data_IF_597626031948
#
_entry.id   IF_597626031948
#
_cell.length_a   1.000
_cell.length_b   1.000
_cell.length_c   1.000
_cell.angle_alpha   90.00
_cell.angle_beta   90.00
_cell.angle_gamma   90.00
#
_symmetry.space_group_name_H-M   'P 1'
#
loop_
_entity.id
_entity.type
_entity.pdbx_description
1 polymer ?
#
# COMPACT_ATOMS: atom_id res chain seq x y z
N UNK A 1 -3.50 13.25 20.94
CA UNK A 1 -3.42 11.94 19.92
C UNK A 1 -3.92 10.52 20.51
N UNK A 2 -5.25 10.16 21.03
CA UNK A 2 -5.09 8.97 22.20
C UNK A 2 -4.97 7.60 20.42
N UNK A 3 -4.26 6.44 20.83
CA UNK A 3 -4.43 5.71 19.62
C UNK A 3 -5.63 4.92 19.94
N UNK A 4 -5.86 4.47 18.74
CA UNK A 4 -7.72 4.04 18.67
C UNK A 4 -7.10 2.01 18.25
N UNK A 5 -6.19 1.82 17.51
CA UNK A 5 -5.92 0.44 17.40
C UNK A 5 -6.20 -0.54 18.32
N UNK A 6 -6.77 -0.47 19.40
CA UNK A 6 -7.41 -1.80 20.15
C UNK A 6 -9.02 -1.67 20.25
N UNK A 7 -9.43 -0.76 19.39
CA UNK A 7 -11.15 -0.76 19.55
C UNK A 7 -11.54 -2.54 18.76
N UNK A 8 -12.76 -1.55 18.86
CA UNK A 8 -13.31 -3.34 18.31
C UNK A 8 -13.31 -3.61 16.94
N UNK A 9 -13.34 -2.66 16.22
CA UNK A 9 -12.90 -3.15 14.67
C UNK A 9 -11.52 -3.23 14.47
N UNK A 10 -10.77 -2.62 14.93
CA UNK A 10 -9.10 -3.71 14.77
C UNK A 10 -8.97 -4.84 15.46
N UNK A 11 -10.00 -5.04 16.46
CA UNK A 11 -9.37 -6.45 17.03
C UNK A 11 -10.38 -7.98 16.01
N UNK A 12 -11.43 -7.02 15.44
CA UNK A 12 -12.18 -8.09 14.49
C UNK A 12 -11.26 -8.04 13.18
N UNK A 13 -10.68 -7.08 12.58
CA UNK A 13 -9.84 -7.25 11.38
C UNK A 13 -8.81 -8.33 12.07
N UNK A 14 -7.71 -8.22 13.01
CA UNK A 14 -7.23 -8.82 13.55
C UNK A 14 -6.89 -10.33 13.55
N UNK A 15 -8.34 -10.83 14.17
CA UNK A 15 -9.16 -11.98 14.46
C UNK A 15 -9.45 -12.71 12.65
N UNK A 16 -9.65 -11.50 11.83
CA UNK A 16 -10.47 -12.49 10.65
C UNK A 16 -9.36 -12.67 9.79
N UNK A 17 -8.05 -11.96 9.96
CA UNK A 17 -6.75 -12.04 9.61
C UNK A 17 -5.96 -13.28 10.23
N UNK A 18 -5.84 -13.93 11.61
CA UNK A 18 -5.59 -14.96 12.00
C UNK A 18 -6.57 -16.18 11.65
N UNK A 19 -7.61 -15.98 11.04
CA UNK A 19 -9.06 -17.57 10.46
C UNK A 19 -7.80 -17.36 8.93
N UNK A 20 -8.02 -16.25 8.41
CA UNK A 20 -7.67 -16.51 6.92
C UNK A 20 -6.07 -16.80 6.45
N UNK A 21 -5.26 -17.00 7.66
CA UNK A 21 -3.87 -17.74 7.83
C UNK A 21 -4.03 -19.21 7.06
N UNK A 22 -4.84 -19.73 7.63
CA UNK A 22 -5.52 -21.40 7.32
C UNK A 22 -5.31 -21.66 5.47
N UNK A 23 -5.72 -20.39 5.27
CA UNK A 23 -5.87 -20.31 3.58
C UNK A 23 -5.22 -20.11 2.55
N UNK A 24 -3.78 -19.89 3.40
CA UNK A 24 -2.91 -19.87 2.53
C UNK A 24 -1.54 -20.75 2.52
N UNK A 25 -0.19 -20.70 2.25
CA UNK A 25 0.92 -21.56 2.33
C UNK A 25 1.50 -21.26 3.83
N UNK A 26 1.28 -21.98 5.01
CA UNK A 26 1.68 -21.56 5.82
C UNK A 26 3.05 -21.10 6.33
N UNK A 27 4.02 -21.05 5.55
CA UNK A 27 5.10 -20.17 5.15
C UNK A 27 5.21 -18.69 5.02
N UNK A 28 4.03 -18.65 4.63
CA UNK A 28 3.68 -17.07 4.16
C UNK A 28 3.63 -16.14 5.73
N UNK A 29 3.69 -16.54 6.52
CA UNK A 29 3.73 -15.74 7.52
C UNK A 29 5.28 -15.30 8.02
N UNK A 30 6.32 -15.89 7.32
CA UNK A 30 8.10 -15.61 6.80
C UNK A 30 8.09 -14.76 5.95
N UNK A 31 7.07 -14.70 4.96
CA UNK A 31 7.71 -14.25 3.47
C UNK A 31 7.52 -12.44 3.58
N UNK A 32 8.09 -12.44 2.53
CA UNK A 32 8.51 -10.98 1.92
C UNK A 32 7.45 -10.83 0.97
N UNK A 33 7.33 -9.74 -0.01
CA UNK A 33 6.76 -9.52 -1.23
C UNK A 33 7.24 -10.42 -2.34
N UNK A 34 8.65 -10.93 -3.05
CA UNK A 34 9.05 -11.38 -3.37
C UNK A 34 8.54 -13.10 -3.50
N UNK A 35 8.19 -13.51 -2.32
CA UNK A 35 7.85 -15.29 -2.10
C UNK A 35 5.87 -15.42 -2.86
N UNK A 36 5.50 -14.00 -2.65
CA UNK A 36 4.19 -14.13 -2.54
C UNK A 36 4.30 -13.99 -4.07
N UNK A 37 4.57 -12.89 -4.45
CA UNK A 37 5.08 -13.11 -5.90
C UNK A 37 5.00 -14.37 -6.78
N UNK A 38 6.44 -14.64 -6.42
CA UNK A 38 6.39 -15.74 -7.28
C UNK A 38 5.29 -17.01 -7.08
N UNK A 39 4.65 -16.87 -6.27
CA UNK A 39 3.65 -18.01 -5.94
C UNK A 39 2.55 -18.06 -7.03
N UNK A 40 1.81 -16.65 -7.07
CA UNK A 40 1.03 -15.74 -8.14
C UNK A 40 1.08 -15.65 -9.81
N UNK A 41 2.95 -15.39 -9.69
CA UNK A 41 3.26 -15.30 -11.05
C UNK A 41 3.55 -17.13 -11.73
N UNK A 42 3.78 -17.69 -10.62
CA UNK A 42 3.72 -19.40 -11.17
C UNK A 42 1.96 -19.98 -11.39
N UNK A 43 1.30 -19.01 -11.17
CA UNK A 43 -0.25 -19.47 -10.88
C UNK A 43 -0.74 -20.10 -10.38
N UNK A 44 -0.31 -20.36 -8.87
CA UNK A 44 -0.72 -20.88 -7.55
C UNK A 44 -1.77 -19.94 -6.71
N UNK A 45 -1.48 -18.83 -7.02
CA UNK A 45 -2.15 -18.05 -5.61
C UNK A 45 -3.55 -17.05 -6.99
N UNK A 46 -4.98 -17.26 -6.74
CA UNK A 46 -5.74 -16.64 -6.95
C UNK A 46 -5.92 -15.24 -7.05
N UNK A 47 -5.30 -14.76 -5.76
CA UNK A 47 -5.72 -13.29 -5.23
C UNK A 47 -3.83 -13.29 -4.84
N UNK A 48 -3.25 -11.93 -5.03
CA UNK A 48 -2.36 -11.25 -4.18
C UNK A 48 -2.41 -9.91 -3.71
N UNK A 49 -2.79 -10.11 -2.32
CA UNK A 49 -2.35 -8.14 -2.38
C UNK A 49 -1.30 -7.43 -2.10
N UNK A 50 -1.38 -6.41 -2.98
CA UNK A 50 -0.12 -6.13 -3.55
C UNK A 50 -0.18 -4.83 -4.41
N UNK A 51 1.03 -3.73 -4.67
CA UNK A 51 1.43 -2.57 -4.72
C UNK A 51 1.26 -3.04 -6.59
N UNK A 52 1.47 -1.55 -7.41
CA UNK A 52 1.42 -1.19 -9.41
C UNK A 52 2.70 -2.41 -9.45
N UNK A 53 3.98 -3.07 -8.70
CA UNK A 53 4.67 -3.70 -9.27
C UNK A 53 4.57 -4.89 -10.19
N UNK A 54 3.32 -5.79 -9.34
CA UNK A 54 3.39 -7.13 -9.43
C UNK A 54 2.75 -7.54 -10.95
N UNK A 55 1.49 -6.40 -11.83
CA UNK A 55 1.23 -6.60 -13.19
C UNK A 55 2.11 -6.48 -13.87
N UNK A 56 3.20 -5.66 -13.65
CA UNK A 56 4.51 -5.23 -14.13
C UNK A 56 4.95 -6.61 -14.35
N UNK A 57 5.62 -6.91 -13.61
CA UNK A 57 6.02 -8.52 -13.71
C UNK A 57 5.17 -9.69 -13.91
N UNK A 58 4.04 -9.57 -13.79
CA UNK A 58 3.47 -10.71 -14.82
C UNK A 58 3.50 -10.33 -16.49
N UNK A 59 3.40 -9.62 -17.05
CA UNK A 59 4.47 -9.41 -18.91
C UNK A 59 5.56 -9.66 -18.80
N UNK A 60 6.49 -10.64 -18.00
CA UNK A 60 8.05 -11.31 -18.31
C UNK A 60 7.45 -12.22 -18.37
N UNK A 61 7.96 -13.46 -19.79
CA UNK A 61 7.33 -14.64 -19.91
C UNK A 61 8.45 -15.41 -19.57
N UNK A 62 9.56 -14.77 -19.60
CA UNK A 62 10.63 -15.22 -18.72
C UNK A 62 10.27 -15.75 -16.63
N UNK A 63 9.89 -14.66 -16.48
CA UNK A 63 9.46 -14.54 -15.07
C UNK A 63 7.80 -15.40 -14.67
N UNK A 64 6.80 -14.96 -15.84
CA UNK A 64 5.73 -15.11 -15.18
C UNK A 64 5.11 -16.37 -15.88
N UNK A 65 3.98 -17.06 -15.62
CA UNK A 65 2.93 -18.01 -16.60
C UNK A 65 1.48 -17.47 -16.43
N UNK A 66 1.41 -16.19 -15.87
CA UNK A 66 0.15 -15.76 -16.13
C UNK A 66 -0.66 -14.69 -16.66
N UNK A 67 0.74 -13.86 -17.84
CA UNK A 67 0.79 -12.78 -18.81
C UNK A 67 -0.90 -13.05 -19.74
N UNK A 68 -1.50 -12.10 -19.98
CA UNK A 68 -2.63 -12.27 -20.28
C UNK A 68 -3.84 -12.30 -19.15
N UNK A 69 -3.93 -13.09 -18.47
CA UNK A 69 -4.63 -13.65 -17.24
C UNK A 69 -4.61 -13.08 -16.07
N UNK A 70 -4.16 -12.08 -15.75
CA UNK A 70 -3.92 -11.22 -14.75
C UNK A 70 -5.49 -10.21 -14.75
N UNK A 71 -5.97 -9.69 -13.78
CA UNK A 71 -7.12 -8.87 -13.40
C UNK A 71 -6.42 -8.51 -12.38
N UNK A 72 -7.17 -6.48 -12.21
CA UNK A 72 -7.05 -6.09 -11.26
C UNK A 72 -8.50 -5.37 -10.20
N UNK A 73 -8.46 -5.03 -8.88
CA UNK A 73 -9.23 -4.44 -8.58
C UNK A 73 -9.08 -3.50 -7.31
N UNK A 74 -10.06 -2.69 -6.86
CA UNK A 74 -9.77 -1.94 -5.61
C UNK A 74 -9.72 -3.13 -4.42
N UNK A 75 -8.83 -2.52 -2.91
CA UNK A 75 -9.18 -3.48 -2.36
C UNK A 75 -10.11 -3.94 -1.72
N UNK A 76 -10.65 -5.34 -1.27
CA UNK A 76 -12.17 -5.67 -1.17
C UNK A 76 -12.84 -4.50 -0.12
N UNK A 77 -13.60 -4.35 -0.01
CA UNK A 77 -14.70 -3.23 1.28
C UNK A 77 -15.46 -4.20 2.29
N UNK A 78 -15.75 -3.83 2.83
CA UNK A 78 -16.77 -4.29 4.03
C UNK A 78 -18.39 -3.70 3.89
N UNK A 79 -19.39 -4.98 4.33
CA UNK A 79 -20.46 -4.30 4.33
C UNK A 79 -20.79 -3.68 6.12
N UNK A 80 -19.92 -3.34 6.97
CA UNK A 80 -20.02 -3.27 8.17
C UNK A 80 -18.33 -2.92 8.64
N UNK A 81 -18.37 -1.41 9.46
CA UNK A 81 -17.18 -0.88 10.22
C UNK A 81 -17.86 -0.21 11.44
N UNK A 82 -16.51 -0.46 12.33
CA UNK A 82 -16.83 0.07 13.26
C UNK A 82 -16.22 1.18 13.55
N UNK A 83 -16.96 2.49 14.52
CA UNK A 83 -16.80 3.74 14.49
C UNK A 83 -16.14 3.95 16.21
N UNK A 84 -14.43 3.75 16.32
CA UNK A 84 -14.00 3.95 17.67
C UNK A 84 -14.25 5.34 18.33
N UNK A 85 -14.37 6.47 17.77
CA UNK A 85 -15.34 7.59 18.03
C UNK A 85 -16.89 7.65 18.63
N UNK A 86 -17.90 7.05 17.84
CA UNK A 86 -19.33 6.59 18.88
C UNK A 86 -18.59 5.45 19.38
N UNK A 87 -18.18 4.22 18.93
CA UNK A 87 -18.22 3.47 19.94
C UNK A 87 -19.33 2.42 19.50
N UNK A 88 -19.63 2.21 18.25
CA UNK A 88 -20.72 1.43 17.65
C UNK A 88 -20.30 0.92 16.17
N UNK A 89 -20.72 -0.18 15.84
CA UNK A 89 -21.20 -1.00 14.37
C UNK A 89 -21.90 0.06 13.47
N UNK A 90 -21.37 0.31 12.60
CA UNK A 90 -22.33 0.87 11.35
C UNK A 90 -22.20 0.39 9.98
N UNK A 91 -23.20 0.01 9.44
CA UNK A 91 -23.29 -0.71 8.24
C UNK A 91 -23.51 0.49 6.92
N UNK A 92 -23.13 -0.18 5.88
CA UNK A 92 -22.95 0.12 4.77
C UNK A 92 -23.35 -0.67 3.20
N UNK A 93 -23.38 0.00 2.10
CA UNK A 93 -23.56 -0.81 0.86
C UNK A 93 -22.22 -1.47 0.63
N UNK A 94 -21.46 -1.07 1.05
CA UNK A 94 -20.07 -0.82 0.60
C UNK A 94 -19.17 -0.04 1.32
N UNK A 95 -18.23 -0.38 2.30
CA UNK A 95 -17.65 0.24 3.11
C UNK A 95 -15.95 0.40 2.49
N UNK A 96 -15.37 1.21 1.60
CA UNK A 96 -14.10 0.92 0.63
C UNK A 96 -13.06 2.04 1.60
N UNK A 97 -11.66 1.59 1.52
CA UNK A 97 -10.68 2.54 1.12
C UNK A 97 -9.77 2.51 0.87
N UNK A 98 -9.38 3.52 -0.27
CA UNK A 98 -7.91 3.03 -0.85
C UNK A 98 -6.38 3.31 0.31
N UNK A 99 -5.57 2.53 0.25
CA UNK A 99 -4.40 2.69 0.54
C UNK A 99 -2.92 3.40 -0.31
N UNK A 100 -2.62 4.33 0.17
CA UNK A 100 -1.51 5.33 -0.04
C UNK A 100 -0.36 4.87 0.76
N UNK A 101 -0.69 3.75 1.68
CA UNK A 101 0.55 3.82 2.84
C UNK A 101 1.36 3.03 1.85
N UNK A 102 2.90 4.01 2.04
CA UNK A 102 3.70 3.57 1.12
C UNK A 102 3.85 3.45 -0.73
N UNK A 103 2.73 4.09 -0.77
CA UNK A 103 2.48 4.60 -1.91
C UNK A 103 3.01 6.10 -2.29
N UNK A 104 4.03 6.88 -1.59
CA UNK A 104 4.64 8.31 -2.34
C UNK A 104 5.55 7.98 -2.16
N UNK A 105 6.86 7.10 -3.31
CA UNK A 105 7.79 7.15 -3.38
C UNK A 105 8.42 8.41 -4.13
N UNK A 106 8.94 9.57 -3.83
CA UNK A 106 9.63 10.78 -4.52
C UNK A 106 11.00 10.71 -3.89
N UNK A 107 11.45 11.36 -5.25
CA UNK A 107 12.63 11.20 -5.13
C UNK A 107 13.32 12.78 -4.19
N UNK A 108 13.63 13.05 -3.97
CA UNK A 108 14.08 14.10 -2.32
C UNK A 108 15.40 14.97 -2.74
N UNK A 109 15.85 15.92 -2.57
CA UNK A 109 16.96 16.81 -2.64
C UNK A 109 17.42 17.14 -1.60
N UNK A 110 18.40 16.13 -0.82
CA UNK A 110 19.23 16.66 0.53
C UNK A 110 19.52 18.11 0.65
N UNK A 111 19.01 18.95 1.61
CA UNK A 111 19.29 20.17 1.79
C UNK A 111 21.02 20.67 2.08
N UNK A 112 21.46 19.06 2.09
CA UNK A 112 23.01 18.91 2.48
C UNK A 112 23.87 18.38 1.45
N UNK A 113 22.99 18.54 0.09
CA UNK A 113 23.94 18.10 -0.84
C UNK A 113 24.84 19.59 -1.37
N UNK A 114 25.95 19.08 -1.58
CA UNK A 114 27.07 19.97 -2.30
C UNK A 114 26.62 19.92 -3.95
N UNK A 115 25.45 19.30 -4.56
CA UNK A 115 25.63 19.22 -5.81
C UNK A 115 23.94 19.54 -6.15
N UNK A 116 23.08 19.81 -5.90
CA UNK A 116 21.75 20.19 -5.57
C UNK A 116 21.25 20.75 -6.78
N UNK A 117 21.62 21.31 -7.61
CA UNK A 117 21.10 21.02 -9.50
C UNK A 117 21.34 20.22 -10.22
N UNK A 118 22.50 19.82 -10.37
CA UNK A 118 22.68 18.50 -10.90
C UNK A 118 21.85 17.44 -10.20
N UNK A 119 21.67 17.14 -9.09
CA UNK A 119 20.73 16.15 -8.78
C UNK A 119 19.56 16.59 -9.12
N UNK A 120 18.87 18.02 -9.25
CA UNK A 120 17.19 18.11 -9.32
C UNK A 120 17.30 18.06 -10.87
N UNK A 121 18.77 18.03 -12.00
CA UNK A 121 18.87 18.30 -13.39
C UNK A 121 18.60 16.37 -14.05
N UNK A 122 19.01 15.67 -12.94
CA UNK A 122 19.00 14.21 -13.04
C UNK A 122 17.65 13.57 -12.54
N UNK A 123 17.13 14.51 -11.64
CA UNK A 123 15.48 13.90 -11.75
C UNK A 123 14.47 14.29 -12.60
N UNK A 124 14.62 15.69 -13.40
CA UNK A 124 14.27 16.19 -13.68
C UNK A 124 14.02 15.31 -15.52
N UNK A 125 15.16 15.02 -15.24
CA UNK A 125 15.83 13.64 -16.46
C UNK A 125 14.47 12.46 -16.61
N UNK A 126 14.59 12.09 -15.19
CA UNK A 126 14.08 10.50 -15.09
C UNK A 126 12.17 10.97 -15.09
N UNK A 127 11.83 12.38 -14.79
CA UNK A 127 10.77 12.65 -14.77
C UNK A 127 10.36 12.80 -16.08
N UNK A 128 11.20 13.32 -17.42
CA UNK A 128 10.43 13.10 -18.42
C UNK A 128 9.46 12.14 -19.05
N UNK A 129 8.47 12.59 -19.82
CA UNK A 129 7.63 11.41 -20.38
C UNK A 129 7.58 10.43 -20.67
N UNK A 130 9.13 10.31 -21.40
CA UNK A 130 9.37 9.20 -22.10
C UNK A 130 10.07 7.92 -21.16
N UNK A 131 11.46 8.57 -19.83
CA UNK A 131 11.68 7.94 -18.79
C UNK A 131 10.81 7.29 -18.01
N UNK A 132 9.53 8.36 -17.37
CA UNK A 132 8.82 8.43 -16.26
C UNK A 132 7.88 6.91 -16.91
N UNK A 133 7.29 6.89 -18.14
CA UNK A 133 6.32 6.05 -19.12
C UNK A 133 7.37 4.82 -18.68
N UNK A 134 8.43 4.46 -19.05
CA UNK A 134 9.74 3.53 -19.57
C UNK A 134 9.74 3.10 -18.22
N UNK A 135 9.87 3.57 -17.03
CA UNK A 135 9.83 3.33 -15.41
C UNK A 135 8.33 2.57 -14.72
N UNK A 136 7.29 3.36 -15.16
CA UNK A 136 5.82 2.68 -14.96
C UNK A 136 5.71 1.22 -15.68
N UNK A 137 6.41 0.82 -16.42
CA UNK A 137 5.65 -0.32 -17.36
C UNK A 137 6.97 -1.56 -17.21
N UNK A 138 7.78 -1.34 -16.10
CA UNK A 138 8.45 -2.34 -15.57
C UNK A 138 9.03 -2.16 -14.18
N UNK A 139 8.46 -3.41 -13.61
CA UNK A 139 8.34 -3.45 -12.49
C UNK A 139 9.45 -3.31 -11.45
N UNK A 140 10.79 -3.65 -11.84
CA UNK A 140 12.25 -3.65 -11.57
C UNK A 140 12.55 -2.48 -10.79
N UNK A 141 11.77 -1.42 -11.06
CA UNK A 141 12.67 0.02 -11.35
C UNK A 141 11.47 0.76 -9.77
N UNK A 142 10.43 -0.08 -9.71
CA UNK A 142 9.85 0.21 -8.28
C UNK A 142 8.71 1.73 -8.44
N UNK A 143 9.00 2.13 -10.01
CA UNK A 143 8.26 3.01 -9.91
C UNK A 143 6.33 2.51 -10.79
N UNK A 144 5.61 3.17 -9.54
CA UNK A 144 4.12 3.01 -10.34
C UNK A 144 3.77 3.98 -10.71
N UNK A 145 2.53 3.80 -11.71
CA UNK A 145 1.61 4.81 -12.23
C UNK A 145 1.10 5.98 -11.34
N UNK A 146 1.56 7.58 -11.57
CA UNK A 146 1.59 8.20 -10.76
C UNK A 146 0.81 9.85 -11.85
N UNK A 147 0.85 9.33 -12.74
CA UNK A 147 0.97 10.83 -14.10
C UNK A 147 0.47 10.68 -15.01
N UNK A 148 -0.68 11.99 -14.84
CA UNK A 148 -1.91 11.85 -16.27
C UNK A 148 -1.61 11.30 -17.63
N UNK A 149 -0.29 11.09 -18.31
CA UNK A 149 0.26 10.27 -19.09
C UNK A 149 0.21 9.14 -19.52
N UNK A 150 0.46 8.59 -18.28
CA UNK A 150 0.48 7.33 -17.90
C UNK A 150 -1.47 6.44 -17.81
N UNK A 151 -2.04 6.92 -17.23
CA UNK A 151 -3.65 6.83 -17.67
C UNK A 151 -4.29 6.88 -18.72
N UNK A 152 -4.83 5.90 -19.06
CA UNK A 152 -6.09 6.30 -20.53
C UNK A 152 -6.85 7.17 -20.06
N UNK A 153 -7.60 7.72 -21.36
CA UNK A 153 -8.99 8.24 -21.26
C UNK A 153 -9.82 7.72 -20.55
N UNK A 154 -10.83 8.27 -20.28
CA UNK A 154 -11.34 9.20 -19.81
C UNK A 154 -10.55 10.23 -18.67
N UNK A 155 -9.39 9.17 -17.55
CA UNK A 155 -9.26 9.78 -16.56
C UNK A 155 -7.04 10.52 -16.71
N UNK A 156 -6.84 10.03 -17.94
CA UNK A 156 -5.58 10.14 -18.41
C UNK A 156 -5.65 11.05 -19.96
N UNK A 157 -4.36 11.15 -20.16
CA UNK A 157 -3.73 11.48 -21.57
C UNK A 157 -2.78 10.04 -22.28
N UNK A 158 -3.02 9.45 -21.59
CA UNK A 158 -1.84 8.04 -22.02
C UNK A 158 -2.57 6.89 -23.69
N UNK A 159 -2.05 6.41 -23.22
CA UNK A 159 -2.62 5.38 -25.29
C UNK A 159 -1.72 4.21 -24.70
N UNK A 160 -2.75 3.49 -24.77
CA UNK A 160 -3.07 1.61 -24.51
C UNK A 160 -1.63 1.13 -25.57
N UNK A 161 -1.11 1.97 -26.80
CA UNK A 161 -0.58 1.14 -27.29
C UNK A 161 0.94 1.51 -27.63
N UNK A 162 1.14 2.52 -26.34
CA UNK A 162 2.56 2.72 -25.84
C UNK A 162 3.47 1.45 -24.90
N UNK A 163 2.16 1.11 -24.08
CA UNK A 163 1.59 0.42 -23.13
C UNK A 163 2.51 -1.61 -23.77
N UNK A 164 1.85 -1.42 -24.96
CA UNK A 164 1.99 -2.71 -26.02
C UNK A 164 3.22 -2.51 -26.46
N UNK A 165 4.28 -1.23 -26.43
CA UNK A 165 5.16 -1.20 -26.77
C UNK A 165 5.93 -1.57 -26.06
N UNK A 166 5.75 -1.86 -25.06
CA UNK A 166 6.71 -1.93 -23.97
C UNK A 166 6.13 -3.65 -23.60
N UNK A 167 5.34 -3.96 -24.14
CA UNK A 167 5.72 -5.63 -24.26
C UNK A 167 3.77 -6.07 -23.29
N UNK A 168 3.32 -5.19 -22.52
CA UNK A 168 2.10 -5.38 -22.28
C UNK A 168 0.79 -6.25 -22.85
N UNK A 169 -0.21 -6.80 -22.38
CA UNK A 169 -1.44 -7.45 -22.89
C UNK A 169 -2.26 -5.72 -22.95
N UNK A 170 -2.45 -5.46 -24.23
CA UNK A 170 -3.46 -4.40 -24.18
C UNK A 170 -5.28 -4.47 -22.95
N UNK A 171 -5.47 -5.48 -23.01
CA UNK A 171 -6.70 -5.52 -22.10
C UNK A 171 -6.05 -5.80 -20.59
N UNK A 172 -5.13 -6.31 -20.49
CA UNK A 172 -4.63 -5.82 -18.79
C UNK A 172 -4.03 -4.37 -18.31
N UNK A 173 -3.44 -3.69 -19.09
CA UNK A 173 -3.01 -2.73 -18.90
C UNK A 173 -4.36 -1.92 -18.67
N UNK A 174 -5.09 -2.09 -19.71
CA UNK A 174 -6.42 -1.12 -19.13
C UNK A 174 -7.30 -1.50 -17.79
N UNK A 175 -7.07 -3.07 -17.38
CA UNK A 175 -7.87 -3.20 -16.31
C UNK A 175 -6.47 -2.75 -14.96
N UNK A 176 -5.54 -2.96 -15.21
CA UNK A 176 -4.54 -2.57 -14.01
C UNK A 176 -4.97 -0.68 -13.91
N UNK A 177 -4.55 0.08 -14.69
CA UNK A 177 -4.44 1.15 -15.00
C UNK A 177 -5.96 1.76 -13.96
N UNK A 178 -7.25 1.36 -14.79
CA UNK A 178 -8.55 1.58 -14.46
C UNK A 178 -8.80 1.44 -12.93
N UNK A 179 -8.46 -0.04 -11.99
CA UNK A 179 -8.72 -0.35 -10.68
C UNK A 179 -7.50 0.24 -10.11
N UNK A 180 -6.28 0.37 -10.19
CA UNK A 180 -5.38 1.38 -9.43
C UNK A 180 -5.81 2.77 -9.53
N UNK A 181 -6.16 3.62 -10.54
CA UNK A 181 -6.63 5.00 -10.38
C UNK A 181 -7.67 4.90 -9.22
N UNK A 182 -8.91 3.91 -9.57
CA UNK A 182 -10.23 4.00 -8.40
C UNK A 182 -9.95 3.63 -7.06
N UNK A 183 -8.63 2.99 -6.69
CA UNK A 183 -7.61 2.53 -5.83
C UNK A 183 -7.51 4.09 -5.32
N UNK A 184 -6.49 4.96 -5.65
CA UNK A 184 -5.52 6.01 -5.10
C UNK A 184 -7.00 6.76 -5.22
N UNK A 185 -7.62 7.11 -6.18
CA UNK A 185 -8.59 8.06 -5.86
C UNK A 185 -10.06 7.88 -4.98
N UNK A 186 -10.14 6.59 -4.56
CA UNK A 186 -11.03 6.23 -3.56
C UNK A 186 -11.39 7.38 -2.16
N UNK A 187 -12.57 7.82 -1.80
CA UNK A 187 -12.80 9.02 -1.04
C UNK A 187 -12.12 8.84 0.17
N UNK A 188 -11.83 7.60 0.88
CA UNK A 188 -11.21 7.40 1.98
C UNK A 188 -10.19 6.48 1.56
N UNK A 189 -8.79 6.98 2.23
CA UNK A 189 -7.45 6.80 2.35
C UNK A 189 -6.93 6.46 3.64
N UNK A 190 -6.55 5.41 3.68
CA UNK A 190 -5.14 5.00 4.56
C UNK A 190 -3.84 5.74 3.96
N UNK A 191 -3.06 6.24 5.12
CA UNK A 191 -2.44 6.73 4.70
C UNK A 191 -1.14 7.27 5.22
N UNK A 192 0.13 7.03 5.14
CA UNK A 192 1.17 7.40 5.40
C UNK A 192 1.60 8.14 7.08
N UNK A 193 1.76 7.66 8.03
CA UNK A 193 1.93 8.76 9.57
C UNK A 193 2.89 9.25 9.25
N UNK A 194 2.66 10.90 9.07
CA UNK A 194 3.43 11.61 8.74
C UNK A 194 4.05 12.46 10.28
N UNK A 195 4.30 12.11 10.93
CA UNK A 195 5.01 12.92 12.50
C UNK A 195 6.35 12.45 12.78
N UNK A 196 6.63 13.00 13.43
CA UNK A 196 8.26 11.96 14.56
C UNK A 196 8.14 11.08 15.19
N UNK A 197 9.18 10.17 14.98
CA UNK A 197 8.26 8.60 15.64
C UNK A 197 7.78 7.58 14.71
N UNK A 198 7.49 7.72 13.33
CA UNK A 198 6.70 6.90 12.52
C UNK A 198 7.07 5.36 12.72
N UNK A 199 8.69 5.82 12.06
CA UNK A 199 9.22 4.37 12.17
C UNK A 199 8.80 3.62 13.67
N UNK A 200 8.91 4.09 14.85
CA UNK A 200 8.46 3.71 16.14
C UNK A 200 7.60 2.91 16.15
N UNK A 201 5.99 3.75 15.76
CA UNK A 201 4.58 3.29 15.76
C UNK A 201 4.49 1.75 14.87
N UNK A 202 4.82 1.73 13.66
CA UNK A 202 4.62 1.58 12.78
C UNK A 202 5.72 -0.27 12.96
N UNK A 203 7.20 -0.09 13.76
CA UNK A 203 7.21 -1.28 14.56
C UNK A 203 7.06 -1.89 15.70
N UNK A 204 6.49 -1.21 16.34
CA UNK A 204 5.34 -1.42 17.58
C UNK A 204 4.33 -2.51 17.03
N UNK A 205 3.26 -1.70 15.90
CA UNK A 205 2.46 -3.09 15.35
C UNK A 205 2.95 -4.04 14.95
N UNK A 206 4.41 -3.66 13.98
CA UNK A 206 4.77 -5.32 13.69
C UNK A 206 4.75 -6.00 14.25
N UNK A 207 5.63 -5.73 15.74
CA UNK A 207 6.09 -7.08 16.31
C UNK A 207 4.72 -7.45 17.23
N UNK A 208 3.69 -6.77 17.67
CA UNK A 208 2.38 -7.20 17.95
C UNK A 208 1.82 -8.43 17.04
N UNK A 209 1.76 -7.84 15.81
CA UNK A 209 1.07 -8.79 14.71
C UNK A 209 1.43 -9.55 14.22
N UNK A 210 2.72 -9.82 14.18
CA UNK A 210 4.01 -10.89 14.05
C UNK A 210 3.90 -11.83 15.50
N UNK A 211 3.67 -11.66 16.57
CA UNK A 211 3.55 -12.50 17.66
C UNK A 211 2.17 -12.87 17.53
N UNK A 212 1.31 -12.54 17.25
CA UNK A 212 -0.32 -13.05 17.07
C UNK A 212 -0.23 -13.89 16.20
N UNK A 213 0.44 -13.55 15.35
CA UNK A 213 0.59 -14.25 13.88
C UNK A 213 0.99 -15.94 14.32
N UNK A 214 2.21 -15.51 15.04
CA UNK A 214 2.74 -16.49 15.61
C UNK A 214 2.34 -17.51 16.46
N UNK A 215 1.18 -17.14 16.67
CA UNK A 215 0.48 -17.86 17.88
C UNK A 215 0.96 -18.06 19.26
N UNK A 216 1.60 -16.77 19.74
CA UNK A 216 2.58 -16.41 20.79
C UNK A 216 1.52 -15.45 21.80
N UNK A 217 0.78 -14.30 21.32
CA UNK A 217 -0.69 -13.79 21.82
C UNK A 217 -1.74 -14.23 21.47
N UNK A 218 -2.54 -13.32 22.64
CA UNK A 218 -4.07 -13.31 21.82
C UNK A 218 -4.36 -12.13 21.11
N UNK A 219 -5.34 -11.80 20.27
CA UNK A 219 -5.00 -10.57 19.72
C UNK A 219 -6.09 -9.08 20.31
N UNK A 220 -6.42 -9.63 21.00
CA UNK A 220 -6.83 -8.13 22.26
C UNK A 220 -5.84 -7.98 23.28
N UNK A 221 -5.04 -8.81 23.40
CA UNK A 221 -4.18 -8.23 23.99
C UNK A 221 -2.68 -7.46 23.98
N UNK A 222 -2.46 -8.13 22.52
CA UNK A 222 -1.37 -7.18 21.42
C UNK A 222 -1.52 -6.19 20.77
N UNK A 223 -3.31 -5.79 20.60
CA UNK A 223 -3.53 -4.37 20.05
C UNK A 223 -3.66 -3.52 21.34
N UNK A 224 -4.28 -3.66 22.82
CA UNK A 224 -3.79 -3.24 23.87
C UNK A 224 -2.28 -2.86 24.52
N UNK A 225 -1.50 -3.85 24.26
CA UNK A 225 -0.09 -3.76 24.42
C UNK A 225 0.57 -2.48 22.84
N UNK A 226 0.20 -2.49 22.07
CA UNK A 226 0.07 -1.85 21.15
C UNK A 226 0.07 -0.64 21.22
N UNK A 227 -1.60 -0.45 21.70
CA UNK A 227 -1.68 1.18 21.72
C UNK A 227 -0.92 1.65 23.37
N UNK A 228 -0.46 0.66 24.01
CA UNK A 228 0.30 1.34 25.36
C UNK A 228 1.65 1.46 24.73
N UNK A 229 1.93 1.42 23.80
CA UNK A 229 3.35 1.40 23.25
C UNK A 229 3.51 2.80 22.57
N UNK A 230 2.30 3.32 21.83
CA UNK A 230 1.82 4.33 21.32
C UNK A 230 1.68 5.73 22.06
N UNK A 231 0.85 5.65 23.41
CA UNK A 231 1.00 6.04 23.96
C UNK A 231 2.45 6.52 25.01
N UNK A 232 3.36 5.75 24.72
CA UNK A 232 4.85 6.06 25.05
C UNK A 232 5.50 6.53 24.46
N UNK A 233 5.62 6.36 23.12
CA UNK A 233 6.28 7.29 21.86
C UNK A 233 5.11 8.65 21.59
N UNK A 234 4.33 8.91 22.27
CA UNK A 234 3.62 9.95 22.03
C UNK A 234 3.65 11.01 23.13
N UNK A 235 3.84 10.23 24.20
CA UNK A 235 4.69 11.04 25.54
C UNK A 235 5.86 12.06 25.02
N UNK A 236 7.10 10.95 24.28
CA UNK A 236 8.22 11.00 24.49
C UNK A 236 8.35 12.28 23.39
N UNK A 237 7.55 11.99 22.26
CA UNK A 237 7.93 13.63 21.37
C UNK A 237 7.07 14.89 21.52
N UNK A 238 6.17 14.42 22.68
CA UNK A 238 4.82 15.49 23.56
C UNK A 238 3.57 15.29 22.36
N UNK A 239 2.44 15.01 23.34
CA UNK A 239 1.26 14.91 23.00
C UNK A 239 0.97 15.91 21.69
N UNK A 240 1.04 17.39 22.34
CA UNK A 240 0.49 18.64 21.99
C UNK A 240 0.85 18.72 20.66
N UNK A 241 2.66 18.75 20.57
CA UNK A 241 3.46 18.80 19.28
C UNK A 241 2.92 17.74 18.09
N UNK A 242 3.09 16.67 18.85
CA UNK A 242 2.57 15.34 17.53
C UNK A 242 0.77 15.62 17.01
N UNK A 243 0.11 16.11 17.98
CA UNK A 243 -1.12 16.23 17.71
C UNK A 243 -1.67 17.18 16.66
N UNK A 244 -0.04 18.90 16.70
CA UNK A 244 -0.10 19.77 15.61
C UNK A 244 0.27 19.37 14.45
N UNK A 245 1.00 18.51 14.74
CA UNK A 245 1.66 17.99 13.14
C UNK A 245 1.19 17.06 12.53
N UNK A 246 0.14 16.08 13.16
CA UNK A 246 -0.98 15.05 12.40
C UNK A 246 -1.66 16.47 11.90
N UNK A 247 -2.41 16.66 12.87
CA UNK A 247 -3.44 17.48 12.07
C UNK A 247 -2.86 18.73 11.01
N UNK A 248 -1.82 19.20 10.50
CA UNK A 248 -0.84 19.89 9.51
C UNK A 248 -0.11 18.44 8.56
N UNK A 249 -0.53 17.49 8.82
CA UNK A 249 -0.22 16.51 7.63
C UNK A 249 -1.34 16.50 6.73
N UNK A 250 -2.57 16.38 6.84
CA UNK A 250 -3.98 16.52 6.15
C UNK A 250 -4.05 18.07 5.40
N UNK A 251 -3.23 19.10 5.70
CA UNK A 251 -3.70 20.21 5.02
C UNK A 251 -2.19 20.80 4.14
#
# INVERSE_FOLDING_TARGET
MKPLINSEGHLRALEDYVKFLSNGPKEAISWTLGQGWALFLSGHAAMEPTWGDLPTFAQDPKESKVQGKVGATIIPGTNEAYDPIKGQWDKFDLNTAGNTNGGTWHCVISRFSKKPEVTYDFLAFMATRKNALWNCTHGFTGVQPGMRFEYFPPVGTGNVQEWVEQGWDADEAKRYLDAYYQNLTLPVQESYLRIPGTAEYWHELDVRLSAVLAGQTQPKAALDDCAQAWERITERYGRDKQKKLYQASYT
#
